data_IF_239606891895
#
_entry.id   IF_239606891895
#
_cell.length_a   1.000
_cell.length_b   1.000
_cell.length_c   1.000
_cell.angle_alpha   90.00
_cell.angle_beta   90.00
_cell.angle_gamma   90.00
#
_symmetry.space_group_name_H-M   'P 1'
#
loop_
_entity.id
_entity.type
_entity.pdbx_description
1 polymer ?
#
# COMPACT_ATOMS: atom_id res chain seq x y z
N UNK A 1 26.61 16.68 -8.56
CA UNK A 1 26.32 16.16 -8.06
C UNK A 1 25.38 15.01 -9.29
N UNK A 2 25.82 14.28 -9.60
CA UNK A 2 24.46 13.96 -10.98
C UNK A 2 23.43 12.73 -10.23
N UNK A 3 22.22 13.35 -10.01
CA UNK A 3 20.69 12.74 -10.32
C UNK A 3 21.28 11.52 -10.62
N UNK A 4 21.61 10.44 -10.45
CA UNK A 4 20.84 9.22 -10.83
C UNK A 4 19.70 8.88 -11.80
N UNK A 5 19.38 8.93 -12.68
CA UNK A 5 18.11 8.70 -13.66
C UNK A 5 17.67 7.10 -13.38
N UNK A 6 16.61 7.26 -12.42
CA UNK A 6 15.91 5.92 -11.86
C UNK A 6 16.45 5.02 -12.68
N UNK A 7 16.77 4.19 -11.80
CA UNK A 7 17.63 2.87 -12.61
C UNK A 7 16.36 1.65 -12.56
N UNK A 8 15.81 1.04 -13.71
CA UNK A 8 15.29 0.10 -13.72
C UNK A 8 15.08 -0.78 -12.40
N UNK A 9 16.09 -1.32 -12.22
CA UNK A 9 16.33 -1.88 -10.87
C UNK A 9 16.40 -1.50 -9.65
N UNK A 10 15.51 0.08 -9.33
CA UNK A 10 15.17 0.44 -8.11
C UNK A 10 13.96 0.74 -8.01
N UNK A 11 12.83 0.42 -9.26
CA UNK A 11 11.71 0.51 -9.41
C UNK A 11 11.30 -1.04 -9.37
N UNK A 12 11.63 -2.05 -10.36
CA UNK A 12 11.55 -3.20 -9.71
C UNK A 12 11.65 -3.43 -7.84
N UNK A 13 12.77 -3.00 -7.78
CA UNK A 13 12.82 -3.24 -5.83
C UNK A 13 11.76 -2.47 -5.17
N UNK A 14 11.70 -1.91 -6.11
CA UNK A 14 10.11 -0.35 -4.90
C UNK A 14 8.53 -1.51 -5.14
N UNK A 15 8.82 -2.08 -6.31
CA UNK A 15 7.55 -2.48 -6.61
C UNK A 15 7.72 -3.96 -5.57
N UNK A 16 8.92 -4.76 -6.02
CA UNK A 16 8.52 -5.94 -4.68
C UNK A 16 8.75 -5.65 -3.23
N UNK A 17 9.07 -4.73 -2.78
CA UNK A 17 8.87 -4.16 -1.47
C UNK A 17 7.45 -3.80 -1.34
N UNK A 18 6.75 -3.42 -2.00
CA UNK A 18 5.30 -2.92 -1.65
C UNK A 18 4.23 -4.39 -2.11
N UNK A 19 4.98 -4.99 -2.84
CA UNK A 19 4.32 -6.14 -3.27
C UNK A 19 4.23 -6.86 -1.38
N UNK A 20 5.72 -7.49 -0.96
CA UNK A 20 5.72 -7.79 0.41
C UNK A 20 4.97 -7.26 1.65
N UNK A 21 5.11 -5.70 1.36
CA UNK A 21 4.57 -4.82 2.61
C UNK A 21 3.15 -5.22 2.36
N UNK A 22 2.34 -4.84 1.08
CA UNK A 22 1.07 -4.70 1.23
C UNK A 22 0.63 -6.26 1.66
N UNK A 23 1.37 -7.31 1.61
CA UNK A 23 0.86 -8.26 1.99
C UNK A 23 0.89 -8.84 3.42
N UNK A 24 1.87 -8.42 4.36
CA UNK A 24 2.12 -8.13 5.65
C UNK A 24 0.70 -7.34 6.24
N UNK A 25 0.96 -6.60 5.79
CA UNK A 25 -0.16 -5.52 6.13
C UNK A 25 -2.08 -6.03 6.11
N UNK A 26 -1.90 -6.55 4.54
CA UNK A 26 -3.66 -7.13 4.16
C UNK A 26 -3.53 -8.07 5.60
N UNK A 27 -2.29 -9.06 5.98
CA UNK A 27 -3.11 -10.35 6.89
C UNK A 27 -2.99 -9.75 8.36
N UNK A 28 -2.53 -8.62 8.49
CA UNK A 28 -2.98 -7.85 10.15
C UNK A 28 -3.76 -7.39 10.22
N UNK A 29 -4.30 -6.82 8.79
CA UNK A 29 -5.66 -6.14 8.58
C UNK A 29 -6.95 -7.34 8.94
N UNK A 30 -6.72 -8.06 8.08
CA UNK A 30 -7.94 -9.42 8.60
C UNK A 30 -7.58 -9.93 9.82
N UNK A 31 -6.63 -10.17 10.43
CA UNK A 31 -6.50 -10.05 12.01
C UNK A 31 -7.51 -9.23 12.67
N UNK A 32 -7.56 -7.51 12.45
CA UNK A 32 -7.86 -6.96 13.15
C UNK A 32 -9.25 -6.47 12.78
N UNK A 33 -9.86 -7.15 11.34
CA UNK A 33 -11.16 -7.06 10.92
C UNK A 33 -12.28 -8.56 11.59
N UNK A 34 -11.35 -9.43 12.24
CA UNK A 34 -12.16 -10.59 13.06
C UNK A 34 -12.38 -10.31 14.06
N UNK A 35 -11.51 -9.71 14.90
CA UNK A 35 -12.16 -8.40 15.96
C UNK A 35 -13.33 -8.05 16.29
N UNK A 36 -14.30 -8.74 17.36
CA UNK A 36 -15.42 -8.29 17.58
C UNK A 36 -15.81 -6.76 17.81
N UNK A 37 -16.68 -6.37 16.60
CA UNK A 37 -17.12 -4.73 16.53
C UNK A 37 -15.92 -3.73 15.86
N UNK A 38 -14.97 -4.31 15.31
CA UNK A 38 -14.33 -4.12 14.07
C UNK A 38 -15.17 -3.02 13.72
N UNK A 39 -14.83 -1.70 13.64
CA UNK A 39 -15.17 -0.66 12.67
C UNK A 39 -15.38 -1.50 10.99
N UNK A 40 -16.32 -0.66 10.31
CA UNK A 40 -16.40 -0.91 8.71
C UNK A 40 -15.01 0.27 7.96
N UNK A 41 -14.32 1.26 8.36
CA UNK A 41 -13.56 1.42 7.79
C UNK A 41 -12.49 1.04 7.59
N UNK A 42 -11.93 -0.33 8.50
CA UNK A 42 -10.95 -1.18 8.21
C UNK A 42 -11.20 -2.21 7.26
N UNK A 43 -12.21 -2.50 7.16
CA UNK A 43 -12.76 -3.66 6.02
C UNK A 43 -12.88 -2.99 4.55
N UNK A 44 -12.61 -1.36 4.62
CA UNK A 44 -12.97 -0.45 3.69
C UNK A 44 -11.17 -0.68 3.20
N UNK A 45 -10.68 -0.06 4.20
CA UNK A 45 -8.95 -0.02 3.93
C UNK A 45 -8.73 -1.02 3.62
N UNK A 46 -8.46 -2.26 4.12
CA UNK A 46 -8.19 -3.81 3.59
C UNK A 46 -8.36 -4.08 2.07
N UNK A 47 -9.98 -3.48 1.62
CA UNK A 47 -10.06 -3.45 0.15
C UNK A 47 -9.26 -2.46 -0.80
N UNK A 48 -9.03 -1.11 -0.01
CA UNK A 48 -8.40 -0.28 -0.63
C UNK A 48 -6.46 -0.96 -0.87
N UNK A 49 -5.92 -1.51 -0.05
CA UNK A 49 -5.07 -1.82 -0.03
C UNK A 49 -4.90 -3.27 -0.93
N UNK A 50 -5.54 -4.10 -0.87
CA UNK A 50 -5.80 -5.25 -2.07
C UNK A 50 -5.86 -4.70 -3.31
N UNK A 51 -6.81 -3.03 -3.14
CA UNK A 51 -6.67 -2.80 -4.91
C UNK A 51 -5.63 -2.37 -5.40
N UNK A 52 -4.95 -1.45 -4.46
CA UNK A 52 -3.46 -1.34 -4.60
C UNK A 52 -2.63 -1.96 -4.82
N UNK A 53 -2.40 -3.16 -4.24
CA UNK A 53 -1.68 -4.52 -4.38
C UNK A 53 -2.13 -4.77 -5.92
N UNK A 54 -3.15 -5.23 -6.42
CA UNK A 54 -3.38 -5.43 -7.88
C UNK A 54 -2.62 -4.21 -9.10
N UNK A 55 -3.08 -3.07 -8.65
CA UNK A 55 -2.67 -2.23 -9.56
C UNK A 55 -0.53 -2.31 -9.76
N UNK A 56 -0.35 -3.00 -8.40
CA UNK A 56 1.77 -2.73 -8.45
C UNK A 56 1.68 -3.96 -9.33
N UNK A 57 0.78 -5.05 -8.72
CA UNK A 57 1.22 -6.17 -9.52
C UNK A 57 1.18 -6.10 -11.19
N UNK A 58 0.06 -5.24 -11.89
CA UNK A 58 -0.14 -5.11 -12.71
C UNK A 58 1.11 -4.31 -13.15
N UNK A 59 1.70 -2.99 -12.45
CA UNK A 59 2.89 -2.36 -12.54
C UNK A 59 4.12 -3.27 -13.15
N UNK A 60 4.36 -4.51 -12.24
CA UNK A 60 5.30 -5.34 -12.38
C UNK A 60 5.34 -6.40 -13.69
N UNK A 61 4.15 -6.96 -14.04
CA UNK A 61 4.05 -7.52 -15.48
C UNK A 61 4.36 -6.65 -16.65
N UNK A 62 3.90 -5.08 -16.35
CA UNK A 62 3.90 -4.54 -17.77
C UNK A 62 5.39 -4.10 -17.92
N UNK A 63 6.27 -3.86 -16.85
CA UNK A 63 7.78 -3.63 -16.85
C UNK A 63 8.67 -5.38 -16.97
N UNK A 64 8.06 -5.94 -16.74
CA UNK A 64 8.79 -7.24 -17.02
C UNK A 64 8.19 -7.57 -18.79
N UNK A 65 7.41 -7.38 -19.30
CA UNK A 65 7.08 -7.49 -20.91
C UNK A 65 7.60 -6.61 -21.46
N UNK A 66 7.92 -4.98 -21.34
CA UNK A 66 8.92 -4.34 -21.51
C UNK A 66 10.23 -3.92 -21.41
N UNK A 67 10.90 -4.74 -21.18
CA UNK A 67 12.18 -4.55 -20.88
C UNK A 67 13.83 -3.56 -20.80
N UNK A 68 12.89 -3.47 -22.01
CA UNK A 68 13.82 -2.03 -22.61
C UNK A 68 13.42 -1.31 -23.36
N UNK A 69 11.69 -0.68 -22.63
CA UNK A 69 11.19 0.57 -23.59
C UNK A 69 11.09 1.78 -22.27
N UNK A 70 11.11 1.36 -21.03
CA UNK A 70 10.87 2.33 -19.62
C UNK A 70 12.02 3.02 -19.74
N UNK A 71 12.41 3.87 -20.49
CA UNK A 71 13.67 4.70 -20.75
C UNK A 71 13.14 5.83 -19.97
N UNK A 72 13.93 6.67 -18.62
CA UNK A 72 14.40 7.14 -18.22
C UNK A 72 13.51 8.41 -17.38
N UNK A 73 12.23 8.83 -18.14
CA UNK A 73 11.24 10.24 -17.63
C UNK A 73 10.01 9.30 -17.36
N UNK A 74 9.50 8.04 -17.73
CA UNK A 74 8.17 7.15 -17.24
C UNK A 74 8.72 6.82 -15.39
N UNK A 75 10.16 5.95 -15.72
CA UNK A 75 10.80 5.80 -14.38
C UNK A 75 10.93 6.67 -13.17
N UNK A 76 10.88 8.13 -13.31
CA UNK A 76 10.88 8.82 -12.43
C UNK A 76 9.83 9.40 -11.51
N UNK A 77 8.77 9.43 -12.56
CA UNK A 77 7.38 9.84 -11.67
C UNK A 77 6.78 8.40 -11.27
N UNK A 78 6.99 7.58 -11.89
CA UNK A 78 6.60 5.72 -11.29
C UNK A 78 7.55 5.91 -10.00
N UNK A 79 8.48 5.98 -10.00
CA UNK A 79 9.08 5.91 -8.72
C UNK A 79 9.31 6.62 -7.60
N UNK A 80 8.53 7.92 -8.01
CA UNK A 80 8.31 8.98 -6.82
C UNK A 80 6.82 8.45 -6.40
N UNK A 81 5.80 7.97 -7.29
CA UNK A 81 4.33 7.78 -6.85
C UNK A 81 4.57 6.41 -5.75
N UNK A 82 5.53 5.13 -6.38
CA UNK A 82 5.95 3.97 -5.63
C UNK A 82 6.44 4.44 -4.39
N UNK A 83 6.88 4.95 -3.95
CA UNK A 83 7.54 5.72 -2.79
C UNK A 83 6.73 6.39 -2.11
N UNK A 84 5.75 7.41 -2.14
CA UNK A 84 4.65 7.51 -1.52
C UNK A 84 3.85 6.37 -1.30
N UNK A 85 3.41 5.42 -2.03
CA UNK A 85 2.35 4.35 -1.76
C UNK A 85 3.36 3.83 -0.37
N UNK A 86 4.92 3.62 -0.58
CA UNK A 86 5.62 2.79 0.61
C UNK A 86 5.32 3.55 2.01
N UNK A 87 5.55 4.72 1.91
CA UNK A 87 5.44 5.87 2.85
C UNK A 87 4.04 5.45 3.63
N UNK A 88 3.13 5.73 2.89
CA UNK A 88 1.49 5.35 3.02
C UNK A 88 1.39 3.85 4.04
N UNK A 89 1.86 2.98 2.93
CA UNK A 89 2.11 1.30 3.63
C UNK A 89 3.01 1.14 4.80
N UNK A 90 3.76 1.66 5.09
CA UNK A 90 4.91 1.86 6.37
C UNK A 90 4.41 2.81 7.83
N UNK A 91 3.48 3.76 7.19
CA UNK A 91 2.51 4.40 8.48
C UNK A 91 1.47 2.90 9.01
N UNK A 92 1.03 2.74 8.00
CA UNK A 92 -0.46 1.44 8.32
C UNK A 92 0.37 0.70 9.06
N UNK A 93 1.74 0.20 8.75
CA UNK A 93 2.19 -0.83 9.61
C UNK A 93 2.34 -0.47 10.68
N UNK A 94 2.90 0.67 11.06
CA UNK A 94 3.08 1.54 12.43
C UNK A 94 2.08 1.67 13.48
N UNK A 95 0.74 2.57 12.57
CA UNK A 95 -0.70 2.41 13.27
C UNK A 95 -1.22 0.80 14.10
N UNK A 96 -1.01 -0.34 13.14
CA UNK A 96 -1.16 -1.43 13.72
C UNK A 96 0.10 -1.67 14.36
N UNK A 97 1.20 -2.03 14.61
CA UNK A 97 1.79 -2.53 15.26
C UNK A 97 1.73 -1.56 16.57
N UNK A 98 1.26 -0.69 16.84
CA UNK A 98 1.64 0.46 18.02
C UNK A 98 0.37 0.30 18.87
N UNK A 99 -0.46 0.61 17.64
CA UNK A 99 -2.22 0.79 18.45
C UNK A 99 -2.95 -0.69 18.40
N UNK A 100 -3.01 -1.50 17.48
CA UNK A 100 -3.79 -2.56 17.05
C UNK A 100 -3.27 -3.90 17.53
N UNK A 101 -1.77 -3.71 18.21
CA UNK A 101 -1.95 -4.97 18.86
C UNK A 101 -2.12 -5.21 19.62
N UNK A 102 -3.29 -6.33 20.10
CA UNK A 102 -3.63 -6.97 20.82
C UNK A 102 -2.58 -7.95 21.67
N UNK A 103 -2.71 -7.21 22.98
CA UNK A 103 -2.12 -8.02 23.98
C UNK A 103 -2.31 -10.03 23.50
N UNK A 104 -1.30 -10.69 23.62
CA UNK A 104 -2.01 -11.92 23.48
C UNK A 104 -1.99 -12.70 24.66
N UNK A 105 -3.24 -11.99 25.60
CA UNK A 105 -3.83 -13.03 26.44
C UNK A 105 -4.12 -14.08 25.70
N UNK A 106 -3.77 -15.37 26.76
CA UNK A 106 -4.24 -16.71 26.67
C UNK A 106 -5.92 -16.59 26.40
N UNK A 107 -6.73 -16.21 25.72
CA UNK A 107 -8.29 -16.29 26.01
C UNK A 107 -8.89 -16.04 24.54
N UNK A 108 -9.43 -16.92 24.14
CA UNK A 108 -10.23 -16.78 23.12
C UNK A 108 -11.31 -15.83 22.54
N UNK A 109 -10.90 -14.35 23.19
CA UNK A 109 -11.87 -13.37 22.99
C UNK A 109 -11.17 -11.83 23.19
N UNK A 110 -9.93 -11.51 21.87
CA UNK A 110 -9.75 -10.58 22.19
C UNK A 110 -10.47 -9.44 21.39
N UNK A 111 -11.09 -8.93 22.42
CA UNK A 111 -11.84 -7.46 21.99
C UNK A 111 -10.89 -6.13 22.15
N UNK A 112 -10.75 -5.53 21.01
CA UNK A 112 -10.23 -4.14 21.56
C UNK A 112 -11.42 -3.25 22.25
N UNK A 113 -10.86 -2.58 23.16
CA UNK A 113 -11.50 -1.16 23.72
C UNK A 113 -12.20 -0.74 22.47
N UNK A 114 -13.49 -0.10 22.66
CA UNK A 114 -13.90 1.01 22.14
C UNK A 114 -13.39 2.32 22.07
N UNK A 115 -13.01 2.58 23.17
CA UNK A 115 -11.82 3.87 23.31
C UNK A 115 -10.65 4.12 22.17
N UNK A 116 -10.16 2.50 22.11
CA UNK A 116 -9.01 2.60 21.27
C UNK A 116 -9.19 2.49 19.46
N UNK A 117 -10.67 1.99 19.29
CA UNK A 117 -11.27 2.29 18.02
C UNK A 117 -11.27 3.55 17.31
N UNK A 118 -11.81 4.83 18.58
CA UNK A 118 -12.85 6.26 18.17
C UNK A 118 -11.34 6.87 18.69
N UNK A 119 -9.96 6.01 18.77
CA UNK A 119 -8.76 7.29 18.73
C UNK A 119 -7.96 6.92 17.43
N UNK A 120 -8.06 5.44 16.84
CA UNK A 120 -7.22 4.76 15.71
C UNK A 120 -8.23 5.66 14.61
N UNK A 121 -9.64 5.24 14.51
CA UNK A 121 -10.36 5.25 13.30
C UNK A 121 -10.20 6.63 12.82
N UNK A 122 -9.77 7.97 13.06
CA UNK A 122 -9.74 9.30 12.01
C UNK A 122 -8.26 9.04 11.34
N UNK A 123 -7.36 8.33 11.80
CA UNK A 123 -6.11 8.24 11.45
C UNK A 123 -6.41 7.32 9.90
N UNK A 124 -7.32 5.96 10.62
CA UNK A 124 -7.00 4.88 9.70
C UNK A 124 -8.00 5.65 8.66
N UNK A 125 -8.89 6.75 8.38
CA UNK A 125 -9.75 7.39 7.82
C UNK A 125 -8.77 8.17 6.71
N UNK A 126 -7.88 8.96 7.26
CA UNK A 126 -6.64 9.37 6.73
C UNK A 126 -5.63 9.06 6.11
N UNK A 127 -5.48 7.32 6.56
CA UNK A 127 -4.84 6.40 5.62
C UNK A 127 -5.70 5.66 4.57
N UNK A 128 -6.39 5.63 4.14
CA UNK A 128 -7.57 4.84 3.30
C UNK A 128 -7.94 5.99 2.23
N UNK A 129 -7.98 7.35 2.35
CA UNK A 129 -8.23 8.60 1.49
C UNK A 129 -6.53 9.03 0.87
N UNK A 130 -5.43 8.60 1.69
CA UNK A 130 -4.16 8.80 1.02
C UNK A 130 -3.93 7.50 -0.10
N UNK A 131 -4.35 6.30 0.53
CA UNK A 131 -4.07 5.27 -0.31
C UNK A 131 -5.12 5.13 -1.45
N UNK A 132 -6.76 5.92 -1.33
CA UNK A 132 -7.39 6.14 -2.63
C UNK A 132 -6.51 7.53 -3.83
N UNK A 133 -6.06 8.41 -2.89
CA UNK A 133 -5.18 9.41 -4.13
C UNK A 133 -4.09 8.77 -4.84
N UNK A 134 -3.35 8.00 -4.11
CA UNK A 134 -1.87 7.18 -4.24
C UNK A 134 -2.33 6.38 -5.13
N UNK A 135 -3.07 5.61 -5.30
CA UNK A 135 -4.03 4.71 -6.35
C UNK A 135 -4.46 5.39 -7.59
N UNK A 136 -5.07 6.56 -7.32
CA UNK A 136 -5.77 7.75 -8.43
C UNK A 136 -4.12 7.83 -9.17
N UNK A 137 -3.44 8.53 -8.46
CA UNK A 137 -2.24 8.60 -9.10
C UNK A 137 -1.24 7.71 -9.86
N UNK A 138 -0.99 6.51 -9.44
CA UNK A 138 -0.67 5.10 -9.89
C UNK A 138 -1.44 4.72 -11.09
N UNK A 139 -2.51 4.99 -11.26
CA UNK A 139 -3.78 4.51 -12.66
C UNK A 139 -3.66 5.34 -13.34
N UNK A 140 -3.34 6.52 -13.10
CA UNK A 140 -3.21 7.64 -14.61
C UNK A 140 -1.72 7.35 -15.00
N UNK A 141 -0.66 7.14 -13.91
CA UNK A 141 0.47 6.62 -14.63
C UNK A 141 0.60 5.36 -15.09
N UNK A 142 0.09 4.57 -15.31
CA UNK A 142 -0.10 3.01 -15.87
C UNK A 142 -1.31 3.13 -16.64
N UNK A 143 -1.88 4.01 -16.83
CA UNK A 143 -2.17 4.41 -18.62
C UNK A 143 -1.54 4.97 -19.43
N UNK A 144 -0.90 6.10 -18.75
CA UNK A 144 0.66 6.45 -19.96
C UNK A 144 1.39 5.65 -20.26
N UNK A 145 1.96 4.81 -19.44
CA UNK A 145 2.44 3.53 -19.67
C UNK A 145 1.89 2.76 -20.81
N UNK A 146 1.04 2.19 -20.94
CA UNK A 146 -0.20 1.50 -21.24
C UNK A 146 -0.28 2.42 -23.20
N UNK A 147 -0.32 3.67 -22.97
CA UNK A 147 -0.44 4.51 -24.23
C UNK A 147 0.87 4.48 -24.92
N UNK A 148 2.21 4.54 -23.96
CA UNK A 148 3.74 4.69 -24.70
C UNK A 148 3.96 2.98 -25.49
N UNK A 149 2.84 2.27 -24.75
CA UNK A 149 3.52 0.80 -25.50
C UNK A 149 2.33 0.04 -26.74
N UNK A 150 1.62 0.84 -26.64
CA UNK A 150 0.51 0.80 -27.97
C UNK A 150 0.83 0.99 -29.09
#
# INVERSE_FOLDING_TARGET
MGIEMGDPLSVTGSILALLEGGGAIGKVLKKVITLKRAPDIFLALNNEIAELHNIIHTFDELLQEQSDVCSGIASGRICESLEKVKRTLLEFERLVSYELTVVEGHDARLRLDKSIWLRVEPRVGALKDRVRADKADLNLELSLLTQLTS
#
